data_IF_309842785652
#
_entry.id   IF_309842785652
#
_cell.length_a   1.000
_cell.length_b   1.000
_cell.length_c   1.000
_cell.angle_alpha   90.00
_cell.angle_beta   90.00
_cell.angle_gamma   90.00
#
_symmetry.space_group_name_H-M   'P 1'
#
loop_
_entity.id
_entity.type
_entity.pdbx_description
1 polymer ?
#
# COMPACT_ATOMS: atom_id res chain seq x y z
N UNK A 1 18.26 21.86 -28.88
CA UNK A 1 18.27 21.28 -27.57
C UNK A 1 17.99 19.85 -27.22
N UNK A 2 18.63 18.81 -26.34
CA UNK A 2 18.20 17.54 -26.33
C UNK A 2 17.01 17.43 -25.48
N UNK A 3 15.69 17.19 -26.09
CA UNK A 3 15.12 17.22 -24.62
C UNK A 3 15.08 16.58 -23.85
N UNK A 4 14.90 17.22 -22.17
CA UNK A 4 15.12 16.21 -21.07
C UNK A 4 14.08 14.91 -21.29
N UNK A 5 14.72 13.35 -20.93
CA UNK A 5 13.23 12.55 -20.85
C UNK A 5 12.24 13.04 -20.31
N UNK A 6 10.94 12.41 -20.22
CA UNK A 6 10.11 12.20 -19.11
C UNK A 6 10.41 11.06 -17.76
N UNK A 7 9.69 11.83 -17.09
CA UNK A 7 10.19 10.67 -15.82
C UNK A 7 8.66 10.72 -15.16
N UNK A 8 8.32 8.91 -15.04
CA UNK A 8 7.03 8.96 -15.04
C UNK A 8 7.53 7.76 -13.20
N UNK A 9 6.89 8.84 -12.39
CA UNK A 9 7.27 8.25 -10.84
C UNK A 9 5.42 7.51 -10.55
N UNK A 10 5.75 6.79 -9.55
CA UNK A 10 4.64 6.13 -8.73
C UNK A 10 5.33 5.59 -7.98
N UNK A 11 4.17 6.03 -6.75
CA UNK A 11 4.61 5.63 -5.26
C UNK A 11 2.96 5.07 -4.90
N UNK A 12 3.38 3.82 -3.96
CA UNK A 12 2.16 3.88 -2.66
C UNK A 12 2.95 3.90 -1.28
N UNK A 13 2.99 2.93 -0.57
CA UNK A 13 2.91 3.04 0.55
C UNK A 13 2.66 1.83 1.38
N UNK A 14 3.22 0.90 2.32
CA UNK A 14 3.23 -0.31 3.05
C UNK A 14 1.66 -0.59 3.12
N UNK A 15 1.35 -1.84 2.64
CA UNK A 15 0.11 -2.37 2.58
C UNK A 15 -0.89 -1.11 1.61
N UNK A 16 -0.65 -0.26 1.29
CA UNK A 16 -1.05 0.55 0.15
C UNK A 16 -1.57 -0.06 -1.22
N UNK A 17 -1.37 -1.05 -1.84
CA UNK A 17 -1.37 -2.00 -3.34
C UNK A 17 -0.39 -1.93 -3.46
N UNK A 18 0.89 -2.07 -3.15
CA UNK A 18 2.08 -2.16 -3.83
C UNK A 18 2.49 -3.54 -4.32
N UNK A 19 1.68 -4.48 -3.84
CA UNK A 19 2.34 -5.54 -4.63
C UNK A 19 1.40 -5.74 -5.95
N UNK A 20 0.05 -5.03 -6.34
CA UNK A 20 -0.49 -4.72 -7.55
C UNK A 20 -0.01 -3.53 -7.79
N UNK A 21 0.02 -2.57 -7.73
CA UNK A 21 1.01 -1.90 -8.77
C UNK A 21 2.24 -2.29 -9.04
N UNK A 22 3.05 -2.76 -8.49
CA UNK A 22 4.22 -3.52 -8.99
C UNK A 22 3.71 -4.40 -10.29
N UNK A 23 3.04 -5.10 -9.67
CA UNK A 23 2.46 -5.77 -11.10
C UNK A 23 2.18 -5.15 -12.48
N UNK A 24 1.29 -4.38 -12.13
CA UNK A 24 0.44 -3.53 -13.50
C UNK A 24 1.72 -3.26 -14.17
N UNK A 25 2.34 -2.16 -12.76
CA UNK A 25 3.81 -1.54 -13.89
C UNK A 25 4.97 -1.82 -14.31
N UNK A 26 5.07 -3.56 -13.90
CA UNK A 26 5.96 -4.01 -14.31
C UNK A 26 5.69 -4.55 -15.85
N UNK A 27 4.03 -5.14 -16.14
CA UNK A 27 3.51 -5.53 -17.39
C UNK A 27 3.35 -4.07 -18.33
N UNK A 28 3.39 -3.01 -17.59
CA UNK A 28 3.12 -2.01 -18.83
C UNK A 28 4.28 -1.14 -19.00
N UNK A 29 5.41 -1.44 -18.25
CA UNK A 29 6.85 -1.07 -18.89
C UNK A 29 7.30 -1.72 -20.00
N UNK A 30 7.27 -3.17 -19.78
CA UNK A 30 7.70 -4.39 -20.40
C UNK A 30 6.94 -4.03 -21.79
N UNK A 31 5.64 -3.30 -22.06
CA UNK A 31 4.78 -3.29 -23.48
C UNK A 31 5.11 -2.24 -24.36
N UNK A 32 6.10 -1.33 -23.03
CA UNK A 32 6.65 0.15 -23.95
C UNK A 32 7.79 0.16 -24.20
N UNK A 33 8.63 -1.03 -23.72
CA UNK A 33 9.70 -1.39 -23.84
C UNK A 33 10.95 -0.09 -22.83
N UNK A 34 10.18 0.13 -21.82
CA UNK A 34 11.03 1.08 -21.03
C UNK A 34 11.58 0.69 -19.63
N UNK A 35 12.38 1.23 -18.93
CA UNK A 35 12.84 0.73 -17.85
C UNK A 35 12.27 1.43 -16.79
N UNK A 36 11.87 0.38 -15.76
CA UNK A 36 11.80 0.71 -14.51
C UNK A 36 12.36 0.52 -13.28
N UNK A 37 12.43 1.57 -12.92
CA UNK A 37 13.72 1.97 -11.23
C UNK A 37 13.41 1.92 -10.29
N UNK A 38 13.48 1.20 -9.36
CA UNK A 38 13.56 1.87 -7.66
C UNK A 38 14.60 2.62 -7.28
N UNK A 39 13.87 3.85 -6.90
CA UNK A 39 14.10 5.28 -6.17
C UNK A 39 14.34 4.91 -4.74
N UNK A 40 15.27 4.87 -4.18
CA UNK A 40 15.46 4.58 -2.73
C UNK A 40 16.53 5.42 -1.76
N UNK A 41 17.25 6.42 -3.24
CA UNK A 41 18.43 7.33 -2.06
C UNK A 41 18.66 8.37 -2.94
N UNK A 42 18.63 9.69 -2.91
CA UNK A 42 19.24 11.08 -3.62
C UNK A 42 20.28 10.44 -4.53
N UNK A 43 21.23 9.38 -4.30
CA UNK A 43 22.56 8.93 -5.12
C UNK A 43 22.04 8.42 -6.21
N UNK A 44 21.10 7.78 -6.78
CA UNK A 44 20.27 7.23 -8.16
C UNK A 44 19.95 8.01 -8.80
N UNK A 45 19.91 9.26 -8.27
CA UNK A 45 19.32 10.71 -9.56
C UNK A 45 20.49 10.59 -10.66
N UNK A 46 21.99 10.29 -10.39
CA UNK A 46 23.06 10.73 -11.36
C UNK A 46 22.88 8.82 -12.41
N UNK A 47 22.08 7.84 -11.98
CA UNK A 47 22.13 6.72 -12.44
C UNK A 47 20.73 6.98 -13.56
N UNK A 48 20.27 7.66 -13.52
CA UNK A 48 18.91 7.85 -14.35
C UNK A 48 19.39 7.73 -16.11
N UNK A 49 18.39 7.18 -17.14
CA UNK A 49 18.89 7.60 -18.20
C UNK A 49 18.15 8.90 -18.05
N UNK A 50 19.32 9.59 -19.26
CA UNK A 50 19.51 10.49 -20.01
C UNK A 50 19.27 10.77 -21.66
N UNK A 51 18.74 9.64 -22.08
CA UNK A 51 18.67 9.08 -23.56
C UNK A 51 17.07 9.07 -23.45
N UNK A 52 16.48 8.42 -23.17
CA UNK A 52 15.15 8.08 -22.75
C UNK A 52 14.21 8.18 -21.77
N UNK A 53 12.80 8.09 -21.69
CA UNK A 53 11.80 8.15 -20.71
C UNK A 53 12.11 6.73 -19.72
N UNK A 54 11.55 7.01 -18.31
CA UNK A 54 11.75 5.46 -17.68
C UNK A 54 10.28 6.07 -16.30
N UNK A 55 10.42 4.43 -16.04
CA UNK A 55 9.20 4.90 -14.75
C UNK A 55 10.97 4.39 -13.51
N UNK A 56 9.71 5.68 -12.25
CA UNK A 56 10.62 5.99 -11.17
C UNK A 56 9.48 4.99 -10.63
N UNK A 57 10.06 4.20 -9.37
CA UNK A 57 8.97 3.63 -8.55
C UNK A 57 9.78 3.79 -6.73
N UNK A 58 8.73 4.20 -6.40
CA UNK A 58 9.41 3.69 -4.60
C UNK A 58 8.09 3.67 -3.88
N UNK A 59 7.81 2.93 -2.79
CA UNK A 59 6.71 1.69 -2.33
C UNK A 59 7.06 2.52 -0.65
N UNK A 60 7.29 3.71 -0.35
CA UNK A 60 7.49 4.53 0.73
C UNK A 60 6.77 5.93 0.35
N UNK A 61 6.26 6.49 -0.68
CA UNK A 61 5.73 7.67 -0.52
C UNK A 61 7.37 8.70 -1.22
N UNK A 62 8.12 8.54 -1.74
CA UNK A 62 9.07 9.55 -1.28
C UNK A 62 10.21 9.33 -2.66
N UNK A 63 10.41 10.31 -3.44
CA UNK A 63 11.50 10.38 -4.32
C UNK A 63 12.73 11.98 -4.05
N UNK A 64 13.40 11.52 -4.20
CA UNK A 64 14.93 13.05 -4.39
C UNK A 64 13.58 14.16 -4.44
N UNK A 65 14.13 15.07 -4.15
CA UNK A 65 13.99 16.56 -4.40
C UNK A 65 14.26 17.07 -5.83
N UNK A 66 15.43 16.85 -6.38
CA UNK A 66 15.84 16.41 -7.35
C UNK A 66 15.23 15.80 -8.71
N UNK A 67 14.10 15.31 -8.16
CA UNK A 67 13.29 14.73 -9.44
C UNK A 67 11.72 15.37 -9.25
N UNK A 68 11.44 16.01 -8.12
CA UNK A 68 10.08 16.95 -8.09
C UNK A 68 10.72 18.25 -8.80
N UNK A 69 11.49 18.67 -8.53
CA UNK A 69 12.49 20.09 -9.82
C UNK A 69 12.59 19.56 -11.11
N UNK A 70 12.43 18.18 -11.28
CA UNK A 70 12.44 17.90 -13.02
C UNK A 70 11.19 18.58 -13.42
N UNK A 71 10.92 19.36 -14.50
CA UNK A 71 10.29 19.86 -15.15
C UNK A 71 9.01 18.46 -16.37
N UNK A 72 9.77 17.53 -16.93
CA UNK A 72 9.19 16.70 -17.17
C UNK A 72 8.73 15.35 -16.38
N UNK A 73 8.88 15.36 -14.67
CA UNK A 73 8.27 14.16 -14.09
C UNK A 73 7.22 14.73 -13.49
N UNK A 74 6.20 13.59 -13.80
CA UNK A 74 5.07 13.01 -13.80
C UNK A 74 4.67 11.90 -12.28
N UNK A 75 4.04 12.46 -11.04
CA UNK A 75 3.70 11.17 -10.31
C UNK A 75 2.53 10.66 -10.19
N UNK A 76 2.31 9.74 -10.19
CA UNK A 76 1.16 8.95 -9.59
C UNK A 76 1.09 8.51 -8.27
N UNK A 77 0.17 8.86 -7.47
CA UNK A 77 0.75 8.34 -6.11
C UNK A 77 -0.62 7.37 -5.55
N UNK A 78 -0.73 6.06 -4.41
CA UNK A 78 -1.56 6.03 -4.23
C UNK A 78 -1.64 5.62 -2.75
N UNK A 79 -2.84 6.08 -2.03
CA UNK A 79 -2.93 6.02 -0.79
C UNK A 79 -4.06 4.95 -0.48
N UNK A 80 -4.19 4.44 0.47
CA UNK A 80 -5.31 3.39 1.32
C UNK A 80 -5.69 3.93 2.63
N UNK A 81 -6.99 4.07 2.84
CA UNK A 81 -7.20 3.81 4.59
C UNK A 81 -6.72 3.75 5.61
N UNK A 82 -5.91 4.29 6.38
CA UNK A 82 -5.31 4.04 7.20
C UNK A 82 -5.41 2.81 8.09
N UNK A 83 -7.03 2.93 8.47
CA UNK A 83 -7.17 2.11 9.67
C UNK A 83 -7.42 0.71 8.60
N UNK A 84 -7.42 0.84 7.61
CA UNK A 84 -7.65 -0.97 6.63
C UNK A 84 -6.26 -1.07 6.31
N UNK A 85 -4.81 0.01 6.04
CA UNK A 85 -3.73 -0.64 6.20
C UNK A 85 -3.25 -1.33 7.54
N UNK A 86 -3.35 -0.43 8.92
CA UNK A 86 -3.04 -0.72 10.34
C UNK A 86 -3.37 -2.58 10.57
N UNK A 87 -4.92 -2.92 9.92
CA UNK A 87 -5.21 -4.20 9.99
C UNK A 87 -4.44 -5.58 9.51
N UNK A 88 -4.07 -4.58 7.56
CA UNK A 88 -3.76 -5.34 6.62
C UNK A 88 -1.81 -5.77 7.07
N UNK A 89 -1.18 -4.58 7.68
CA UNK A 89 -0.03 -4.87 8.40
C UNK A 89 0.10 -6.06 9.35
N UNK A 90 -0.98 -5.55 10.52
CA UNK A 90 -1.12 -6.46 11.53
C UNK A 90 -0.93 -7.67 11.18
N UNK A 91 -1.74 -8.28 10.28
CA UNK A 91 -2.18 -9.31 9.97
C UNK A 91 -0.54 -10.33 9.26
N UNK A 92 -0.15 -9.36 8.21
CA UNK A 92 0.67 -9.99 7.21
C UNK A 92 2.06 -10.11 8.00
N UNK A 93 2.31 -9.21 9.00
CA UNK A 93 3.69 -8.97 9.79
C UNK A 93 3.68 -10.50 11.13
N UNK A 94 2.77 -10.81 11.35
CA UNK A 94 2.65 -12.41 12.24
C UNK A 94 3.25 -13.24 11.57
N UNK A 95 3.10 -13.61 10.24
CA UNK A 95 3.86 -14.07 9.18
C UNK A 95 4.96 -14.21 8.39
N UNK A 96 4.66 -13.13 7.84
CA UNK A 96 5.72 -12.68 6.81
C UNK A 96 7.17 -13.18 6.87
N UNK A 97 7.66 -14.00 5.37
CA UNK A 97 9.04 -14.30 5.60
C UNK A 97 10.02 -12.96 5.01
N UNK A 98 11.26 -13.30 5.28
CA UNK A 98 12.88 -12.39 5.55
C UNK A 98 12.43 -11.51 4.21
N UNK A 99 12.08 -11.87 3.17
CA UNK A 99 12.15 -11.79 1.65
C UNK A 99 11.43 -10.17 1.73
N UNK A 100 12.14 -9.14 1.73
CA UNK A 100 11.72 -7.96 1.62
C UNK A 100 10.86 -7.13 3.06
N UNK A 101 11.35 -8.12 4.01
CA UNK A 101 10.94 -7.82 5.52
C UNK A 101 11.92 -7.82 6.53
N UNK A 102 12.71 -7.51 6.16
CA UNK A 102 14.39 -8.07 7.22
C UNK A 102 13.68 -6.75 8.79
N UNK A 103 13.30 -5.72 8.42
CA UNK A 103 13.03 -5.57 9.70
C UNK A 103 12.17 -6.27 10.74
N UNK A 104 11.07 -7.41 10.37
CA UNK A 104 10.50 -7.95 11.38
C UNK A 104 10.98 -9.19 11.54
N UNK A 105 12.09 -9.26 11.13
CA UNK A 105 13.18 -10.56 11.65
C UNK A 105 15.12 -10.15 11.77
N UNK A 106 15.28 -8.38 12.48
CA UNK A 106 16.53 -8.22 12.98
C UNK A 106 15.76 -8.07 14.41
N UNK A 107 16.87 -8.43 15.29
CA UNK A 107 16.48 -8.22 16.59
C UNK A 107 16.72 -6.73 17.14
N UNK A 108 15.84 -6.29 18.08
CA UNK A 108 15.69 -5.05 18.55
C UNK A 108 16.45 -4.96 19.79
N UNK A 109 16.69 -3.56 20.47
CA UNK A 109 17.55 -3.74 21.64
C UNK A 109 16.20 -3.07 22.69
N UNK A 110 15.12 -2.00 21.81
CA UNK A 110 14.42 -1.43 22.74
C UNK A 110 13.05 -2.81 22.91
N UNK A 111 13.07 -3.98 22.03
CA UNK A 111 12.13 -5.31 22.58
C UNK A 111 12.69 -6.15 23.31
N UNK A 112 14.08 -5.81 24.13
CA UNK A 112 14.72 -6.81 25.06
C UNK A 112 15.23 -8.24 23.88
N UNK A 113 16.09 -7.62 23.13
CA UNK A 113 16.16 -8.65 22.15
C UNK A 113 15.60 -9.39 20.97
N UNK A 114 14.31 -8.99 21.00
CA UNK A 114 13.47 -9.79 20.11
C UNK A 114 13.29 -9.27 19.19
N UNK A 115 12.73 -10.02 17.91
CA UNK A 115 12.40 -9.04 16.54
C UNK A 115 11.52 -8.55 16.66
N UNK A 116 10.84 -7.63 15.64
CA UNK A 116 9.19 -7.54 15.23
C UNK A 116 8.11 -8.75 15.59
N UNK A 117 8.48 -9.31 15.03
CA UNK A 117 7.86 -10.51 14.69
C UNK A 117 7.20 -11.11 15.90
N UNK A 118 8.97 -11.44 16.64
CA UNK A 118 8.74 -12.33 17.55
C UNK A 118 8.27 -11.43 19.27
N UNK A 119 7.89 -10.20 19.04
CA UNK A 119 7.61 -9.35 20.15
C UNK A 119 5.67 -9.23 19.86
N UNK A 120 5.36 -9.30 18.82
CA UNK A 120 4.10 -9.22 18.03
C UNK A 120 3.45 -10.35 18.47
N UNK A 121 4.01 -11.46 18.05
CA UNK A 121 3.26 -12.71 18.40
C UNK A 121 3.35 -13.12 19.76
N UNK A 122 4.21 -12.74 20.47
CA UNK A 122 4.44 -13.09 22.21
C UNK A 122 3.00 -11.98 22.75
N UNK A 123 2.50 -11.32 22.30
CA UNK A 123 1.67 -10.59 22.44
C UNK A 123 0.11 -11.70 22.68
N UNK A 124 -0.01 -11.75 23.88
CA UNK A 124 -1.39 -12.85 23.95
C UNK A 124 -3.29 -11.98 23.62
N UNK A 125 -2.81 -11.07 23.35
CA UNK A 125 -4.69 -10.47 23.37
C UNK A 125 -4.37 -9.51 22.02
N UNK A 126 -5.15 -10.06 21.17
CA UNK A 126 -5.50 -9.74 19.22
C UNK A 126 -5.28 -7.87 19.85
N UNK A 127 -5.84 -7.50 20.41
CA UNK A 127 -5.49 -5.79 21.03
C UNK A 127 -5.26 -5.21 20.74
N UNK A 128 -3.57 -6.11 21.73
CA UNK A 128 -2.56 -5.63 22.41
C UNK A 128 -1.55 -5.71 20.77
N UNK A 129 -1.40 -6.66 20.07
CA UNK A 129 -0.89 -7.05 18.69
C UNK A 129 -0.95 -5.73 17.69
N UNK A 130 -2.68 -5.63 17.77
CA UNK A 130 -2.58 -4.07 16.49
C UNK A 130 -2.82 -2.81 17.33
N UNK A 131 -2.57 -2.74 18.66
CA UNK A 131 -1.99 -1.58 19.09
C UNK A 131 -0.02 -1.60 18.48
N UNK A 132 0.82 -2.37 19.24
CA UNK A 132 2.20 -2.48 18.65
C UNK A 132 2.21 -2.18 17.15
N UNK A 133 1.39 -2.73 16.57
CA UNK A 133 1.47 -1.99 15.01
C UNK A 133 1.29 -0.94 14.95
N UNK A 134 0.31 -0.71 15.35
CA UNK A 134 0.04 1.01 15.09
C UNK A 134 0.65 2.30 15.53
N UNK A 135 1.76 1.67 16.70
CA UNK A 135 2.30 2.62 16.74
C UNK A 135 3.79 2.33 16.59
N UNK A 136 3.80 1.09 16.07
CA UNK A 136 5.11 1.04 15.20
C UNK A 136 5.34 0.81 13.36
N UNK A 137 5.31 0.27 13.06
CA UNK A 137 5.42 0.39 11.35
C UNK A 137 4.33 0.95 10.58
N UNK A 138 2.68 0.72 11.43
CA UNK A 138 2.25 1.59 10.88
C UNK A 138 2.03 3.57 11.08
N UNK A 139 2.10 3.53 11.76
CA UNK A 139 3.33 5.34 12.24
C UNK A 139 3.61 5.85 11.42
N UNK A 140 5.14 5.11 10.50
CA UNK A 140 5.80 4.88 9.89
C UNK A 140 5.75 5.22 8.72
N UNK A 141 4.73 4.57 8.24
CA UNK A 141 3.29 4.42 7.04
C UNK A 141 2.59 5.81 6.90
N UNK A 142 1.73 5.76 8.30
CA UNK A 142 0.84 7.24 7.91
C UNK A 142 1.71 8.57 7.90
N UNK A 143 2.63 8.69 8.54
CA UNK A 143 3.97 9.68 8.01
C UNK A 143 4.54 9.85 6.82
N UNK A 144 4.57 8.85 6.01
CA UNK A 144 4.98 8.54 4.98
C UNK A 144 4.01 9.66 4.21
N UNK A 145 2.65 8.94 3.92
CA UNK A 145 1.62 9.43 3.63
C UNK A 145 1.21 10.86 4.08
N UNK A 146 1.03 11.50 5.08
CA UNK A 146 1.39 12.63 5.41
C UNK A 146 1.87 13.82 5.11
N UNK A 147 3.17 13.01 4.63
CA UNK A 147 4.32 14.16 4.19
C UNK A 147 4.69 14.06 2.65
N UNK A 148 3.32 13.22 2.01
CA UNK A 148 3.55 13.74 0.56
C UNK A 148 3.03 14.94 0.01
N UNK A 149 3.67 15.28 -1.33
CA UNK A 149 3.50 17.30 -1.80
C UNK A 149 1.75 17.35 -2.33
N UNK A 150 0.90 17.03 -1.35
CA UNK A 150 -0.49 16.70 -2.34
C UNK A 150 -0.87 18.01 -3.12
N UNK A 151 0.21 19.37 -2.81
CA UNK A 151 -0.51 20.30 -3.84
C UNK A 151 0.11 20.76 -5.12
N UNK A 152 1.03 19.79 -4.80
CA UNK A 152 1.82 20.05 -6.04
C UNK A 152 1.11 19.36 -7.56
N UNK A 153 1.32 20.69 -8.64
CA UNK A 153 0.52 20.19 -9.72
C UNK A 153 1.29 19.28 -10.64
N UNK A 154 2.14 18.32 -10.50
CA UNK A 154 3.19 17.28 -11.22
C UNK A 154 2.72 16.28 -10.73
N UNK A 155 1.75 15.84 -9.48
CA UNK A 155 1.63 14.78 -8.92
C UNK A 155 -0.22 14.62 -9.07
N UNK A 156 -1.05 13.29 -9.04
CA UNK A 156 -1.76 12.70 -8.71
C UNK A 156 -2.02 11.86 -7.99
N UNK A 157 -3.00 12.00 -6.69
CA UNK A 157 -3.31 10.96 -6.36
C UNK A 157 -4.17 10.58 -6.42
N UNK A 158 -4.63 9.22 -6.06
CA UNK A 158 -5.46 8.41 -6.00
C UNK A 158 -6.12 7.21 -5.41
N UNK A 159 -7.45 7.11 -4.38
CA UNK A 159 -7.60 6.03 -3.37
C UNK A 159 -7.35 4.64 -3.97
N UNK A 160 -6.74 3.64 -3.09
CA UNK A 160 -6.60 2.36 -3.34
C UNK A 160 -8.30 1.70 -3.40
N UNK A 161 -9.03 2.23 -2.62
CA UNK A 161 -10.64 2.15 -2.64
C UNK A 161 -11.09 2.11 -3.91
N UNK A 162 -11.29 3.63 -4.63
CA UNK A 162 -11.93 4.31 -5.75
C UNK A 162 -11.27 3.19 -7.11
N UNK A 163 -9.57 2.65 -6.97
CA UNK A 163 -9.25 1.85 -7.92
C UNK A 163 -9.64 0.71 -7.90
N UNK A 164 -10.22 -0.21 -6.48
CA UNK A 164 -10.31 -1.31 -6.52
C UNK A 164 -11.89 -1.75 -6.92
N UNK A 165 -12.87 -0.34 -7.63
CA UNK A 165 -13.98 -0.14 -7.81
C UNK A 165 -14.06 -0.06 -9.24
N UNK A 166 -12.83 0.66 -10.34
CA UNK A 166 -12.19 1.17 -11.46
C UNK A 166 -12.83 -0.32 -12.61
N UNK A 167 -13.71 -0.98 -12.23
CA UNK A 167 -14.00 -1.93 -13.79
C UNK A 167 -14.08 -1.64 -14.84
N UNK A 168 -14.26 -0.24 -15.08
CA UNK A 168 -13.56 0.27 -16.60
C UNK A 168 -12.35 0.51 -17.02
N UNK A 169 -11.49 0.83 -15.78
CA UNK A 169 -10.38 1.49 -16.26
C UNK A 169 -10.16 3.07 -16.18
N UNK A 170 -11.14 4.03 -15.91
CA UNK A 170 -11.53 4.98 -16.28
C UNK A 170 -10.63 5.93 -15.29
N UNK A 171 -10.14 5.43 -13.83
CA UNK A 171 -9.59 6.52 -13.50
C UNK A 171 -7.46 6.25 -13.36
N UNK A 172 -7.75 5.09 -13.43
CA UNK A 172 -6.55 4.52 -13.99
C UNK A 172 -6.04 5.18 -15.58
N UNK A 173 -7.18 5.51 -16.28
CA UNK A 173 -6.90 6.03 -17.69
C UNK A 173 -6.85 7.29 -17.30
N UNK A 174 -7.12 8.08 -16.62
CA UNK A 174 -7.14 9.59 -16.22
C UNK A 174 -5.62 9.66 -15.67
N UNK A 175 -5.22 8.81 -14.87
CA UNK A 175 -3.65 8.41 -14.37
C UNK A 175 -3.04 8.29 -15.20
N UNK A 176 -2.92 7.66 -15.86
CA UNK A 176 -1.68 7.93 -16.74
C UNK A 176 -1.69 8.97 -18.17
N UNK A 177 -3.13 9.15 -18.25
CA UNK A 177 -2.57 10.84 -19.16
C UNK A 177 -2.33 12.04 -18.11
N UNK A 178 -2.55 11.81 -17.26
CA UNK A 178 -1.51 12.90 -16.41
C UNK A 178 -0.30 12.29 -16.02
N UNK A 179 0.37 11.70 -16.23
CA UNK A 179 1.54 10.79 -16.08
C UNK A 179 2.17 11.77 -17.75
N UNK A 180 1.41 11.52 -18.85
CA UNK A 180 1.59 12.23 -20.36
C UNK A 180 1.52 10.98 -21.04
N UNK A 181 0.69 10.00 -20.83
CA UNK A 181 0.88 9.16 -21.73
C UNK A 181 -0.37 9.35 -22.76
N UNK A 182 0.24 9.21 -24.16
CA UNK A 182 -1.35 9.37 -25.18
C UNK A 182 -1.47 7.90 -25.21
N UNK A 183 -3.34 8.36 -25.66
CA UNK A 183 -3.93 7.22 -26.26
C UNK A 183 -3.92 5.34 -26.28
N UNK A 184 -3.02 5.67 -27.25
CA UNK A 184 -2.45 4.18 -27.43
C UNK A 184 -1.82 3.38 -26.11
N UNK A 185 -0.80 4.03 -25.45
CA UNK A 185 -0.24 3.81 -24.34
C UNK A 185 -1.38 3.89 -22.76
N UNK A 186 -2.03 4.52 -22.88
CA UNK A 186 -3.25 4.19 -21.82
C UNK A 186 -3.76 3.59 -22.34
N UNK A 187 -3.71 2.57 -23.51
CA UNK A 187 -4.95 1.30 -23.85
C UNK A 187 -3.97 0.19 -23.04
N UNK A 188 -2.84 0.27 -23.61
CA UNK A 188 -1.68 -0.89 -22.87
C UNK A 188 -1.92 -0.86 -21.54
N UNK A 189 -1.67 0.21 -20.67
CA UNK A 189 -1.54 0.65 -19.35
C UNK A 189 -3.03 -0.12 -18.73
N UNK A 190 -4.25 0.34 -19.50
CA UNK A 190 -5.48 -0.01 -18.87
C UNK A 190 -5.51 -1.74 -19.10
N UNK A 191 -4.71 -1.86 -19.98
CA UNK A 191 -5.29 -3.93 -20.26
C UNK A 191 -4.01 -4.28 -19.26
N UNK A 192 -3.04 -3.91 -18.65
CA UNK A 192 -2.54 -4.40 -17.29
C UNK A 192 -3.22 -4.07 -16.30
N UNK A 193 -3.46 -2.62 -16.14
CA UNK A 193 -4.61 -3.01 -14.64
C UNK A 193 -5.25 -4.03 -14.62
N UNK A 194 -6.35 -3.95 -15.77
CA UNK A 194 -7.08 -5.07 -15.86
C UNK A 194 -6.88 -6.57 -15.41
N UNK A 195 -5.69 -6.79 -16.00
CA UNK A 195 -5.24 -8.32 -15.80
C UNK A 195 -4.72 -8.37 -14.38
N UNK A 196 -4.17 -7.36 -13.88
CA UNK A 196 -3.43 -7.57 -12.67
C UNK A 196 -4.37 -7.13 -11.41
N UNK A 197 -5.67 -6.77 -11.90
CA UNK A 197 -6.57 -6.70 -11.04
C UNK A 197 -7.42 -7.75 -10.16
N UNK A 198 -8.16 -7.40 -9.24
CA UNK A 198 -8.56 -8.23 -8.42
C UNK A 198 -10.15 -9.11 -9.27
N UNK A 199 -10.92 -8.09 -10.18
CA UNK A 199 -11.70 -7.55 -10.99
C UNK A 199 -11.39 -8.31 -12.25
N UNK A 200 -10.45 -8.03 -12.85
CA UNK A 200 -9.92 -8.48 -14.04
C UNK A 200 -9.94 -10.30 -14.42
N UNK A 201 -9.89 -11.11 -15.63
CA UNK A 201 -10.39 -12.52 -15.50
C UNK A 201 -8.93 -13.45 -15.31
N UNK A 202 -7.71 -13.14 -15.30
CA UNK A 202 -6.80 -13.91 -14.51
C UNK A 202 -6.28 -13.68 -13.31
N UNK A 203 -6.76 -12.52 -12.90
CA UNK A 203 -6.35 -12.67 -11.56
C UNK A 203 -6.82 -13.33 -10.26
N UNK A 204 -8.45 -13.38 -10.65
CA UNK A 204 -8.47 -14.20 -9.33
C UNK A 204 -8.25 -15.57 -9.33
N UNK A 205 -7.42 -16.20 -10.05
CA UNK A 205 -6.71 -17.38 -10.07
C UNK A 205 -5.25 -17.41 -9.68
N UNK A 206 -5.07 -16.03 -9.53
CA UNK A 206 -3.92 -16.22 -8.71
C UNK A 206 -3.77 -15.31 -6.82
N UNK A 207 -5.11 -15.01 -7.25
CA UNK A 207 -5.23 -14.42 -5.45
C UNK A 207 -5.22 -15.54 -4.81
N UNK A 208 -5.49 -16.94 -4.70
CA UNK A 208 -5.23 -18.13 -3.98
C UNK A 208 -3.98 -18.38 -3.72
N UNK A 209 -2.94 -17.60 -4.00
CA UNK A 209 -1.67 -17.68 -3.62
C UNK A 209 -0.95 -16.67 -2.32
N UNK A 210 -1.45 -16.36 -1.30
CA UNK A 210 -1.23 -16.14 -0.06
C UNK A 210 -0.79 -14.50 0.04
N UNK A 211 -0.75 -13.62 -0.43
CA UNK A 211 0.10 -12.21 -0.77
C UNK A 211 -1.46 -11.15 -0.50
N UNK A 212 -2.55 -11.74 -1.10
CA UNK A 212 -3.43 -10.66 -0.69
C UNK A 212 -4.66 -11.25 -0.63
N UNK A 213 -5.20 -11.14 0.78
CA UNK A 213 -5.80 -11.93 1.74
C UNK A 213 -7.03 -11.88 1.20
N UNK A 214 -7.74 -10.75 0.88
CA UNK A 214 -9.07 -10.00 0.59
C UNK A 214 -9.20 -8.88 -0.46
N UNK A 215 -9.09 -8.07 -0.82
CA UNK A 215 -9.15 -7.07 -1.63
C UNK A 215 -10.02 -6.18 -1.18
N UNK A 216 -10.67 -6.71 0.31
CA UNK A 216 -11.66 -5.58 0.86
C UNK A 216 -11.12 -4.44 1.28
N UNK A 217 -12.17 -3.95 0.99
CA UNK A 217 -12.08 -1.89 1.62
C UNK A 217 -13.35 -2.11 2.81
N UNK A 218 -12.88 -0.78 3.48
CA UNK A 218 -13.29 -0.53 4.81
C UNK A 218 -13.25 -2.03 5.80
N UNK A 219 -12.72 -2.74 5.32
CA UNK A 219 -12.34 -3.56 6.73
C UNK A 219 -12.85 -3.50 8.52
N UNK A 220 -11.82 -2.33 8.20
CA UNK A 220 -11.78 -1.31 9.80
C UNK A 220 -13.11 -1.66 10.25
N UNK A 221 -13.91 -0.94 9.45
CA UNK A 221 -15.50 -0.73 10.57
C UNK A 221 -15.70 -2.12 10.70
N UNK A 222 -15.49 -3.56 10.60
CA UNK A 222 -15.62 -4.64 11.33
C UNK A 222 -14.95 -5.48 11.97
N UNK A 223 -13.70 -4.93 11.66
CA UNK A 223 -12.50 -5.78 12.23
C UNK A 223 -11.60 -5.56 13.18
N UNK A 224 -11.57 -3.88 13.35
CA UNK A 224 -11.38 -3.22 14.46
C UNK A 224 -12.22 -3.01 15.48
N UNK A 225 -11.21 -3.49 16.96
CA UNK A 225 -11.95 -3.59 18.22
C UNK A 225 -11.85 -1.87 18.38
N UNK A 226 -12.74 -1.53 18.86
CA UNK A 226 -13.59 -0.38 19.86
C UNK A 226 -12.75 0.20 20.27
N UNK A 227 -11.53 -0.23 21.25
CA UNK A 227 -10.41 -0.09 21.82
C UNK A 227 -9.16 0.49 21.37
N UNK A 228 -9.50 -0.06 20.40
CA UNK A 228 -7.68 0.44 19.16
C UNK A 228 -8.47 1.33 18.57
N UNK A 229 -9.62 1.47 17.92
CA UNK A 229 -10.44 2.75 17.20
C UNK A 229 -10.20 3.88 18.28
N UNK A 230 -10.43 4.03 19.56
CA UNK A 230 -10.48 4.83 20.61
C UNK A 230 -8.80 5.60 20.63
N UNK A 231 -8.51 4.64 20.70
CA UNK A 231 -6.50 4.72 20.54
C UNK A 231 -6.21 5.99 19.36
N UNK A 232 -6.14 4.81 18.59
CA UNK A 232 -6.13 5.18 16.81
C UNK A 232 -6.80 6.79 16.67
N UNK A 233 -8.01 7.10 16.87
CA UNK A 233 -8.82 8.05 16.88
C UNK A 233 -7.62 9.32 17.53
N UNK A 234 -7.28 8.66 19.15
CA UNK A 234 -6.53 9.87 20.10
C UNK A 234 -5.23 10.19 19.40
N UNK A 235 -4.82 9.25 19.01
CA UNK A 235 -3.22 9.57 18.42
C UNK A 235 -3.21 9.88 16.90
N UNK A 236 -4.27 9.73 16.16
CA UNK A 236 -4.14 9.60 14.64
C UNK A 236 -5.19 10.17 13.55
N UNK A 237 -6.21 10.53 14.23
CA UNK A 237 -7.40 11.01 14.17
C UNK A 237 -7.42 12.54 12.84
N UNK A 238 -6.31 13.47 13.25
CA UNK A 238 -6.49 14.40 12.36
C UNK A 238 -5.42 14.16 11.46
N UNK A 239 -5.02 12.94 10.98
CA UNK A 239 -4.50 12.10 9.91
C UNK A 239 -5.33 12.37 8.99
N UNK A 240 -6.48 11.30 9.61
CA UNK A 240 -7.43 10.70 9.03
C UNK A 240 -8.20 11.77 8.10
N UNK A 241 -8.53 12.46 8.95
CA UNK A 241 -8.97 13.79 8.69
C UNK A 241 -8.30 14.63 7.30
N UNK A 242 -7.18 14.72 7.41
CA UNK A 242 -6.18 15.21 6.48
C UNK A 242 -6.18 14.65 5.06
N UNK A 243 -6.27 13.33 5.19
CA UNK A 243 -6.03 12.40 4.53
C UNK A 243 -7.48 12.23 3.74
N UNK A 244 -8.71 12.89 4.50
CA UNK A 244 -10.04 12.88 4.01
C UNK A 244 -10.98 11.27 4.33
N UNK A 245 -10.47 10.60 5.01
CA UNK A 245 -10.84 9.14 5.61
C UNK A 245 -12.00 9.45 6.65
N UNK A 246 -11.99 10.43 7.45
CA UNK A 246 -12.94 10.41 8.40
C UNK A 246 -13.35 12.75 8.12
N UNK A 247 -14.40 12.31 8.48
CA UNK A 247 -15.06 13.66 8.90
C UNK A 247 -14.53 14.33 10.17
N UNK A 248 -14.61 13.45 10.97
CA UNK A 248 -14.50 14.12 12.31
C UNK A 248 -14.42 12.55 12.94
N UNK A 249 -14.47 12.49 14.79
CA UNK A 249 -14.53 10.98 15.29
C UNK A 249 -15.69 10.53 15.83
N UNK A 250 -16.60 11.03 15.14
CA UNK A 250 -17.78 9.87 15.39
C UNK A 250 -17.49 8.54 14.67
N UNK A 251 -16.71 8.34 13.56
CA UNK A 251 -16.54 6.80 13.19
C UNK A 251 -16.40 5.81 14.20
N UNK A 252 -15.76 5.85 15.12
CA UNK A 252 -15.60 4.83 16.48
C UNK A 252 -16.86 4.53 16.94
N UNK A 253 -17.38 5.33 16.90
CA UNK A 253 -18.69 5.05 17.19
C UNK A 253 -19.65 3.75 16.65
N UNK A 254 -19.30 3.30 15.64
CA UNK A 254 -19.55 2.91 14.29
C UNK A 254 -19.00 1.30 14.44
N UNK A 255 -17.81 1.05 15.65
CA UNK A 255 -17.52 -0.20 15.67
C UNK A 255 -17.78 -0.88 17.16
N UNK A 256 -17.75 -2.14 16.43
CA UNK A 256 -18.23 -3.09 17.55
C UNK A 256 -17.73 -2.80 18.77
N UNK A 257 -18.83 -3.12 20.43
CA UNK A 257 -18.46 -3.03 21.34
C UNK A 257 -17.88 -4.34 21.74
N UNK A 258 -18.57 -5.94 20.90
CA UNK A 258 -18.04 -7.34 20.87
C UNK A 258 -16.91 -7.42 19.65
N UNK A 259 -15.97 -7.38 20.56
CA UNK A 259 -14.52 -8.32 19.55
C UNK A 259 -15.04 -9.69 19.42
N UNK A 260 -15.51 -10.30 18.33
CA UNK A 260 -15.94 -11.28 18.28
C UNK A 260 -14.42 -12.34 18.20
N UNK A 261 -13.74 -12.60 18.50
CA UNK A 261 -13.20 -13.38 18.14
C UNK A 261 -12.76 -14.65 17.25
N UNK A 262 -12.51 -14.25 15.98
CA UNK A 262 -12.68 -15.40 14.80
C UNK A 262 -11.91 -17.02 16.01
N UNK A 263 -12.96 -17.98 16.16
CA UNK A 263 -12.41 -19.44 16.96
C UNK A 263 -11.73 -19.91 15.55
N UNK A 264 -10.49 -20.35 15.72
CA UNK A 264 -9.75 -21.07 14.93
C UNK A 264 -10.80 -22.45 14.88
N UNK A 265 -11.15 -22.64 13.84
CA UNK A 265 -11.33 -23.93 13.45
C UNK A 265 -10.94 -25.12 13.36
N UNK A 266 -10.42 -25.63 14.32
CA UNK A 266 -9.70 -27.02 14.62
C UNK A 266 -10.75 -27.70 14.59
N UNK A 267 -11.23 -28.55 13.30
CA UNK A 267 -11.40 -29.55 13.24
C UNK A 267 -11.03 -30.75 13.91
N UNK A 268 -11.61 -31.09 14.87
CA UNK A 268 -11.19 -32.35 15.38
C UNK A 268 -11.80 -33.44 14.13
N UNK A 269 -10.79 -33.87 14.05
CA UNK A 269 -10.76 -35.55 13.47
C UNK A 269 -11.52 -36.63 14.15
N UNK A 270 -12.89 -36.66 14.30
CA UNK A 270 -13.22 -37.76 14.86
C UNK A 270 -12.56 -38.85 14.70
N UNK A 271 -12.20 -40.05 15.76
CA UNK A 271 -12.15 -41.22 15.61
C UNK A 271 -13.51 -42.27 15.19
N UNK A 272 -12.97 -42.92 13.88
CA UNK A 272 -13.75 -44.13 13.35
C UNK A 272 -13.01 -44.99 13.80
N UNK A 273 -13.19 -45.61 14.52
CA UNK A 273 -12.86 -47.27 14.97
C UNK A 273 -14.03 -48.30 14.12
N UNK A 274 -13.20 -48.97 13.18
CA UNK A 274 -13.64 -50.07 13.05
C UNK A 274 -13.07 -50.96 11.53
#
# INVERSE_FOLDING_TARGET
>A
MTMTPALYCVATHHKGGTVWMKQVFRAFAKALDMPIIGMWSDRQVKDLPQDRPAFLVNWHGWFPRAIWDNPTARFFHIIRDPRDILLSGWQYHQTAGVKGEQFLHTPRADLNGKTYQQHLNNLTQEQDQILFEMRQKHALTLREMLDWPYDDPQQLTLRYEDLMQDQNCSLFKSALRHLGFGDAAVNLGAQSFWDKSLFGGQSRQNARQGHVQSGAISRWALEMPRAVGVAYENEYGAGLQRLGYSENDTWVNELSVEFTQKTGNTSSEGEINR
#
